data_IF_536097605978
#
_entry.id   IF_536097605978
#
_cell.length_a   1.000
_cell.length_b   1.000
_cell.length_c   1.000
_cell.angle_alpha   90.00
_cell.angle_beta   90.00
_cell.angle_gamma   90.00
#
_symmetry.space_group_name_H-M   'P 1'
#
loop_
_entity.id
_entity.type
_entity.pdbx_description
1 polymer ?
#
# COMPACT_ATOMS: atom_id res chain seq x y z
N UNK A 1 7.15 -8.60 -29.81
CA UNK A 1 6.73 -9.38 -28.63
C UNK A 1 5.94 -8.36 -28.18
N UNK A 2 4.98 -9.09 -28.00
CA UNK A 2 3.81 -8.72 -26.78
C UNK A 2 4.45 -8.52 -25.52
N UNK A 3 4.35 -6.82 -24.80
CA UNK A 3 4.97 -6.68 -23.48
C UNK A 3 4.33 -8.11 -22.60
N UNK A 4 5.06 -8.81 -21.88
CA UNK A 4 4.40 -9.99 -21.21
C UNK A 4 3.23 -8.89 -20.04
N UNK A 5 2.67 -8.79 -19.84
CA UNK A 5 1.83 -8.82 -18.87
C UNK A 5 2.16 -8.54 -17.42
N UNK A 6 2.94 -7.61 -16.96
CA UNK A 6 3.26 -7.80 -15.78
C UNK A 6 1.96 -8.18 -14.41
N UNK A 7 2.69 -9.72 -14.09
CA UNK A 7 1.79 -9.85 -12.67
C UNK A 7 1.62 -9.37 -11.66
N UNK A 8 0.66 -8.69 -11.19
CA UNK A 8 0.81 -7.67 -9.91
C UNK A 8 1.26 -8.68 -9.10
N UNK A 9 0.63 -9.42 -8.67
CA UNK A 9 0.35 -10.63 -7.84
C UNK A 9 1.76 -10.87 -7.16
N UNK A 10 2.59 -11.37 -8.29
CA UNK A 10 4.08 -11.81 -8.35
C UNK A 10 4.79 -10.73 -7.58
N UNK A 11 4.71 -9.61 -6.90
CA UNK A 11 5.50 -8.54 -6.08
C UNK A 11 4.67 -8.96 -4.87
N UNK A 12 5.67 -9.17 -3.96
CA UNK A 12 5.83 -9.24 -2.45
C UNK A 12 6.65 -9.49 -1.81
N UNK A 13 6.77 -9.08 -0.08
CA UNK A 13 7.80 -8.31 0.26
C UNK A 13 9.33 -9.49 -0.11
N UNK A 14 9.08 -10.92 -0.27
CA UNK A 14 9.67 -11.58 -0.07
C UNK A 14 10.61 -11.28 -1.73
N UNK A 15 9.62 -10.75 -2.52
CA UNK A 15 10.17 -11.28 -4.24
C UNK A 15 10.63 -9.79 -4.22
N UNK A 16 10.88 -8.70 -3.26
CA UNK A 16 10.82 -7.17 -3.56
C UNK A 16 12.54 -7.24 -3.47
N UNK A 17 12.79 -6.25 -4.60
CA UNK A 17 14.23 -6.75 -4.84
C UNK A 17 14.76 -5.16 -3.74
N UNK A 18 16.21 -5.64 -3.37
CA UNK A 18 16.77 -4.76 -2.34
C UNK A 18 16.56 -3.38 -2.50
N UNK A 19 17.12 -2.68 -3.64
CA UNK A 19 16.88 -1.29 -3.72
C UNK A 19 15.19 -0.59 -3.49
N UNK A 20 14.13 -1.50 -4.01
CA UNK A 20 13.29 -1.14 -3.43
C UNK A 20 12.92 -0.57 -1.85
N UNK A 21 13.44 -1.61 -0.82
CA UNK A 21 14.02 -1.44 0.63
C UNK A 21 14.45 0.20 0.77
N UNK A 22 15.63 -0.21 -0.15
CA UNK A 22 16.18 1.21 -0.02
C UNK A 22 15.29 2.52 0.03
N UNK A 23 15.13 2.33 -1.55
CA UNK A 23 13.76 3.65 -1.64
C UNK A 23 13.05 3.91 -0.29
N UNK A 24 12.10 3.08 0.33
CA UNK A 24 11.04 3.38 1.00
C UNK A 24 12.18 3.88 2.46
N UNK A 25 12.94 3.17 2.45
CA UNK A 25 13.88 4.12 3.84
C UNK A 25 14.49 5.13 3.79
N UNK A 26 14.63 5.83 2.25
CA UNK A 26 14.94 7.05 2.48
C UNK A 26 13.84 7.98 1.77
N UNK A 27 12.79 7.79 1.95
CA UNK A 27 11.17 7.86 1.47
C UNK A 27 10.76 8.27 3.01
N UNK A 28 10.66 7.75 4.11
CA UNK A 28 10.62 7.68 5.63
C UNK A 28 11.50 8.18 6.00
N UNK A 29 12.72 8.23 5.74
CA UNK A 29 13.60 9.12 6.86
C UNK A 29 13.73 10.67 5.60
N UNK A 30 12.99 10.81 4.99
CA UNK A 30 12.64 12.28 4.58
C UNK A 30 14.29 12.82 3.49
N UNK A 31 14.76 12.22 2.83
CA UNK A 31 15.90 12.15 1.84
C UNK A 31 14.67 11.99 0.58
N UNK A 32 14.26 12.78 0.14
CA UNK A 32 13.27 12.93 -1.18
C UNK A 32 14.22 12.47 -2.38
N UNK A 33 15.40 13.21 -2.29
CA UNK A 33 16.15 13.41 -3.43
C UNK A 33 17.29 12.15 -3.14
N UNK A 34 17.25 11.44 -2.59
CA UNK A 34 17.92 10.19 -2.40
C UNK A 34 16.44 8.86 -3.01
N UNK A 35 15.69 9.39 -2.68
CA UNK A 35 14.69 8.27 -3.16
C UNK A 35 14.14 8.60 -4.51
N UNK A 36 14.30 10.03 -5.14
CA UNK A 36 13.18 10.04 -5.85
C UNK A 36 14.95 9.35 -7.13
N UNK A 37 15.83 9.87 -6.63
CA UNK A 37 17.31 9.15 -7.22
C UNK A 37 17.27 7.65 -7.59
N UNK A 38 17.14 7.11 -6.60
CA UNK A 38 16.79 5.68 -6.52
C UNK A 38 15.66 5.21 -7.25
N UNK A 39 14.65 5.81 -7.13
CA UNK A 39 13.55 5.23 -8.25
C UNK A 39 13.71 4.96 -9.86
N UNK A 40 14.36 6.34 -9.88
CA UNK A 40 14.90 6.58 -11.20
C UNK A 40 15.11 5.40 -12.01
N UNK A 41 16.73 5.22 -11.05
CA UNK A 41 16.98 4.67 -11.47
C UNK A 41 16.95 2.88 -11.67
N UNK A 42 16.17 2.42 -10.83
CA UNK A 42 14.90 1.32 -10.59
C UNK A 42 14.72 1.52 -11.80
N UNK A 43 13.62 2.57 -12.05
CA UNK A 43 12.46 2.76 -13.17
C UNK A 43 13.38 2.57 -14.22
N UNK A 44 14.68 3.64 -14.79
CA UNK A 44 15.13 2.75 -16.13
C UNK A 44 16.09 1.48 -15.75
N UNK A 45 16.39 1.08 -15.32
CA UNK A 45 17.16 -0.71 -15.38
C UNK A 45 15.47 -1.49 -15.84
N UNK A 46 14.95 -1.44 -14.59
CA UNK A 46 13.58 -2.52 -14.63
C UNK A 46 12.19 -1.95 -15.08
N UNK A 47 12.26 -0.97 -15.45
CA UNK A 47 11.17 -0.61 -16.01
C UNK A 47 10.16 0.29 -15.14
N UNK A 48 9.78 1.17 -15.22
CA UNK A 48 8.60 1.61 -14.14
C UNK A 48 7.40 0.66 -13.31
N UNK A 49 6.36 0.14 -14.60
CA UNK A 49 5.88 -0.46 -13.35
C UNK A 49 6.06 -1.56 -12.39
N UNK A 50 7.61 -1.76 -12.90
CA UNK A 50 8.29 -3.14 -11.97
C UNK A 50 8.64 -2.21 -10.66
N UNK A 51 9.32 -1.22 -11.12
CA UNK A 51 10.15 -0.35 -10.55
C UNK A 51 8.55 -0.12 -8.97
N UNK A 52 7.42 0.43 -9.39
CA UNK A 52 6.37 0.80 -9.15
C UNK A 52 5.82 -0.47 -7.95
N UNK A 53 5.92 -1.49 -8.50
CA UNK A 53 5.31 -2.70 -7.88
C UNK A 53 6.13 -3.38 -6.71
N UNK A 54 7.23 -3.01 -6.90
CA UNK A 54 8.77 -4.00 -6.25
C UNK A 54 8.26 -2.67 -4.64
N UNK A 55 7.95 -1.18 -4.92
CA UNK A 55 8.24 -0.33 -3.73
C UNK A 55 7.02 -0.43 -2.90
N UNK A 56 5.87 -0.75 -3.69
CA UNK A 56 4.34 -0.95 -3.40
C UNK A 56 4.75 -2.48 -2.05
N UNK A 57 5.01 -3.15 -2.79
CA UNK A 57 4.93 -4.67 -1.93
C UNK A 57 6.16 -4.28 -0.82
N UNK A 58 7.20 -3.41 -0.48
CA UNK A 58 7.61 -3.27 0.54
C UNK A 58 7.03 -2.43 1.73
N UNK A 59 5.93 -1.67 1.43
CA UNK A 59 5.05 -0.83 2.06
C UNK A 59 3.47 -1.57 2.24
N UNK A 60 3.24 -2.06 1.53
CA UNK A 60 2.00 -3.22 1.90
C UNK A 60 1.65 -3.74 2.92
N UNK A 61 0.25 -3.61 3.99
CA UNK A 61 0.30 -4.61 5.07
C UNK A 61 0.35 -6.46 4.64
N UNK A 62 0.85 -6.85 5.90
CA UNK A 62 1.11 -8.42 5.92
C UNK A 62 -0.34 -8.82 6.14
N UNK A 63 -0.81 -10.04 6.41
CA UNK A 63 -1.71 -10.73 6.26
C UNK A 63 -2.10 -11.05 8.25
N UNK A 64 -3.29 -10.76 8.10
CA UNK A 64 -3.94 -10.09 9.64
C UNK A 64 -3.48 -8.58 9.85
N UNK A 65 -3.11 -7.36 8.89
CA UNK A 65 -2.84 -6.23 9.17
C UNK A 65 -4.42 -5.79 7.86
N UNK A 66 -4.17 -4.63 9.32
CA UNK A 66 -5.52 -3.47 8.67
C UNK A 66 -4.49 -2.28 8.39
N UNK A 67 -3.97 -1.30 7.12
CA UNK A 67 -3.43 -0.03 7.30
C UNK A 67 -4.60 1.07 7.06
N UNK A 68 -4.54 2.27 7.75
CA UNK A 68 -5.35 3.57 7.82
C UNK A 68 -4.46 4.46 7.17
N UNK A 69 -4.63 5.32 6.71
CA UNK A 69 -3.94 6.69 6.45
C UNK A 69 -4.01 7.45 5.28
N UNK A 70 -3.70 8.72 4.93
CA UNK A 70 -3.97 9.41 3.60
C UNK A 70 -4.22 8.43 2.73
N UNK A 71 -4.76 8.62 1.40
CA UNK A 71 -4.63 8.53 0.61
C UNK A 71 -4.84 9.66 -0.74
N UNK A 72 -4.32 9.06 -1.69
CA UNK A 72 -4.45 9.81 -2.94
C UNK A 72 -5.94 9.78 -3.78
N UNK A 73 -6.00 11.25 -4.50
CA UNK A 73 -7.62 11.18 -5.13
C UNK A 73 -7.77 10.05 -5.93
N UNK A 74 -8.64 9.12 -5.79
CA UNK A 74 -8.85 8.35 -7.17
C UNK A 74 -10.32 8.59 -8.00
N UNK A 75 -9.96 9.08 -9.10
CA UNK A 75 -10.60 9.74 -9.87
C UNK A 75 -11.44 9.00 -9.71
N UNK A 76 -12.90 9.40 -9.78
CA UNK A 76 -14.26 9.29 -9.74
C UNK A 76 -14.96 10.18 -8.27
N UNK A 77 -13.93 10.86 -7.45
CA UNK A 77 -14.32 11.77 -6.46
C UNK A 77 -13.49 12.70 -6.65
N UNK A 78 -13.70 13.45 -7.38
CA UNK A 78 -12.44 15.22 -7.54
C UNK A 78 -12.67 15.58 -5.87
N UNK A 79 -13.81 15.76 -5.19
CA UNK A 79 -13.43 16.08 -3.69
C UNK A 79 -12.86 15.65 -2.50
N UNK A 80 -11.98 14.84 -2.74
CA UNK A 80 -11.18 14.22 -1.42
C UNK A 80 -9.63 14.12 -1.82
N UNK A 81 -9.18 14.44 -1.01
CA UNK A 81 -7.66 14.52 -0.51
C UNK A 81 -8.45 13.89 0.55
N UNK A 82 -7.76 12.53 0.79
CA UNK A 82 -8.83 11.84 2.32
C UNK A 82 -7.71 10.78 2.59
N UNK A 83 -8.23 9.79 3.53
CA UNK A 83 -7.91 8.81 4.01
C UNK A 83 -8.65 7.64 3.59
N UNK A 84 -7.90 6.69 3.30
CA UNK A 84 -8.57 5.29 2.94
C UNK A 84 -7.60 3.81 3.94
N UNK A 85 -8.32 3.30 3.36
CA UNK A 85 -7.55 1.53 3.92
C UNK A 85 -7.00 0.57 3.50
N UNK A 86 -6.09 -0.24 3.72
CA UNK A 86 -6.01 -1.53 3.46
C UNK A 86 -5.83 -2.70 4.22
N UNK A 87 -6.51 -3.92 3.29
CA UNK A 87 -6.59 -5.43 4.50
C UNK A 87 -5.65 -5.81 3.44
N UNK A 88 -4.05 -6.20 4.44
CA UNK A 88 -3.16 -7.58 4.05
C UNK A 88 -3.76 -9.12 4.40
N UNK A 89 -4.97 -9.08 4.46
CA UNK A 89 -5.68 -10.58 4.51
C UNK A 89 -6.01 -10.77 2.74
N UNK A 90 -6.83 -9.62 2.82
CA UNK A 90 -7.58 -9.92 0.88
C UNK A 90 -6.11 -9.33 0.11
N UNK A 91 -5.54 -8.70 0.32
CA UNK A 91 -4.42 -8.77 -0.68
C UNK A 91 -3.44 -10.49 -0.57
N UNK A 92 -3.27 -10.92 0.90
CA UNK A 92 -2.65 -12.23 0.57
C UNK A 92 -3.69 -13.33 -0.38
N UNK A 93 -4.99 -13.06 0.05
CA UNK A 93 -5.82 -13.59 -0.93
C UNK A 93 -5.86 -13.44 -2.38
N UNK A 94 -5.57 -12.31 -2.63
CA UNK A 94 -5.09 -11.80 -4.06
C UNK A 94 -4.25 -12.21 -4.65
N UNK A 95 -2.95 -12.39 -4.18
CA UNK A 95 -1.91 -12.90 -4.29
C UNK A 95 -1.62 -14.17 -4.62
N UNK A 96 -2.87 -15.11 -4.20
CA UNK A 96 -2.75 -16.25 -4.23
C UNK A 96 -3.78 -17.08 -5.98
N UNK A 97 -4.34 -15.79 -6.38
CA UNK A 97 -5.32 -15.95 -7.57
C UNK A 97 -6.74 -15.48 -6.67
N UNK A 98 -7.06 -15.57 -6.00
CA UNK A 98 -8.20 -15.02 -5.26
C UNK A 98 -8.55 -13.74 -5.89
N UNK A 99 -10.26 -13.10 -5.58
CA UNK A 99 -10.10 -11.87 -5.81
C UNK A 99 -9.45 -10.95 -5.73
N UNK A 100 -9.59 -9.68 -6.44
CA UNK A 100 -9.05 -8.79 -6.07
C UNK A 100 -9.38 -7.71 -4.98
N UNK A 101 -8.72 -7.36 -4.19
CA UNK A 101 -8.92 -6.35 -2.86
C UNK A 101 -9.71 -5.79 -2.66
N UNK A 102 -10.57 -5.73 -2.24
CA UNK A 102 -12.43 -4.50 -2.28
C UNK A 102 -11.38 -3.30 -1.78
N UNK A 103 -10.99 -2.69 -2.44
CA UNK A 103 -10.72 -1.04 -2.29
C UNK A 103 -11.10 -0.28 -1.54
N UNK A 104 -10.60 0.20 -0.50
CA UNK A 104 -11.63 1.41 0.82
C UNK A 104 -11.98 2.66 -0.45
N UNK A 105 -13.04 2.98 -0.55
CA UNK A 105 -12.98 4.12 -1.14
C UNK A 105 -12.25 5.62 0.16
N UNK A 106 -12.20 6.57 -0.93
CA UNK A 106 -11.91 7.43 -0.09
C UNK A 106 -12.50 8.20 0.93
N UNK A 107 -12.31 8.30 2.52
CA UNK A 107 -12.94 8.90 2.76
C UNK A 107 -12.81 10.35 3.71
N UNK A 108 -13.51 11.39 4.30
CA UNK A 108 -13.02 12.54 4.61
C UNK A 108 -12.26 12.46 5.84
N UNK A 109 -12.27 11.63 6.34
CA UNK A 109 -11.68 11.78 7.82
C UNK A 109 -10.81 10.45 8.05
N UNK A 110 -9.90 10.32 9.18
CA UNK A 110 -9.18 9.65 9.64
C UNK A 110 -9.94 8.29 10.41
N UNK A 111 -10.75 8.81 10.99
CA UNK A 111 -11.51 7.76 11.80
C UNK A 111 -12.52 6.97 11.30
N UNK A 112 -13.28 7.94 9.98
CA UNK A 112 -14.20 7.20 9.23
C UNK A 112 -13.44 5.88 8.52
N UNK A 113 -12.39 5.87 8.00
CA UNK A 113 -11.71 5.27 7.40
C UNK A 113 -11.49 4.52 8.28
N UNK A 114 -10.58 4.77 9.89
CA UNK A 114 -11.00 3.24 10.59
C UNK A 114 -12.22 2.81 11.22
N UNK A 115 -13.08 3.37 11.21
CA UNK A 115 -14.08 2.67 11.30
C UNK A 115 -15.06 2.05 10.39
N UNK A 116 -14.52 2.10 9.01
CA UNK A 116 -15.13 1.16 7.95
C UNK A 116 -13.73 0.14 8.01
N UNK A 117 -12.45 0.06 7.64
CA UNK A 117 -11.12 -0.58 8.21
C UNK A 117 -12.22 -1.79 9.53
N UNK A 118 -12.67 -1.33 10.33
CA UNK A 118 -12.99 -2.31 11.50
C UNK A 118 -13.97 -2.76 11.42
N UNK A 119 -15.05 -2.54 10.88
CA UNK A 119 -16.08 -2.92 10.23
C UNK A 119 -15.89 -4.02 9.01
N UNK A 120 -15.09 -3.91 8.63
CA UNK A 120 -14.45 -4.39 7.16
C UNK A 120 -14.00 -5.80 8.17
N UNK A 121 -13.30 -6.05 8.92
CA UNK A 121 -12.42 -6.89 9.85
C UNK A 121 -13.54 -7.60 10.28
N UNK A 122 -14.41 -7.22 10.86
CA UNK A 122 -15.43 -7.79 12.12
C UNK A 122 -16.16 -8.67 11.09
N UNK A 123 -16.82 -7.81 9.60
CA UNK A 123 -18.21 -8.80 8.80
C UNK A 123 -16.97 -9.72 7.39
N UNK A 124 -15.40 -9.85 7.52
CA UNK A 124 -14.82 -10.40 6.22
C UNK A 124 -13.75 -11.30 7.08
N UNK A 125 -13.29 -11.12 8.45
CA UNK A 125 -12.10 -11.42 9.07
C UNK A 125 -12.42 -12.13 10.63
N UNK A 126 -13.56 -11.70 11.34
CA UNK A 126 -13.97 -12.29 12.43
C UNK A 126 -12.77 -11.18 13.39
N UNK A 127 -12.91 -9.92 13.33
CA UNK A 127 -12.79 -9.14 14.17
C UNK A 127 -11.07 -9.41 14.50
N UNK A 128 -10.00 -9.99 14.03
CA UNK A 128 -8.58 -10.30 14.38
C UNK A 128 -7.62 -9.40 13.59
N UNK A 129 -7.63 -8.79 12.94
CA UNK A 129 -6.56 -8.02 12.26
C UNK A 129 -6.49 -6.90 12.79
N UNK A 130 -5.34 -6.22 13.08
CA UNK A 130 -4.61 -5.38 13.60
C UNK A 130 -4.40 -4.33 12.91
N UNK A 131 -5.10 -2.82 13.42
CA UNK A 131 -5.34 -1.74 12.32
C UNK A 131 -4.63 -0.64 13.03
N UNK A 132 -3.73 -0.43 12.14
CA UNK A 132 -2.44 0.51 11.99
C UNK A 132 -2.53 1.76 11.30
N UNK A 133 -2.39 2.85 12.10
CA UNK A 133 -2.50 3.86 11.43
C UNK A 133 -1.05 4.60 10.97
N UNK A 134 -1.07 5.52 9.88
CA UNK A 134 -0.56 5.42 8.97
C UNK A 134 -0.37 7.13 9.38
N UNK A 135 0.56 7.90 9.90
CA UNK A 135 0.68 9.19 10.02
C UNK A 135 1.12 9.89 8.62
N UNK A 136 0.78 10.62 8.28
CA UNK A 136 1.76 11.56 7.18
C UNK A 136 2.85 12.02 7.41
N UNK A 137 3.25 12.29 8.92
CA UNK A 137 4.84 12.10 9.47
C UNK A 137 5.47 11.50 10.04
N UNK A 138 5.20 9.97 9.64
CA UNK A 138 6.16 9.03 10.70
C UNK A 138 6.29 8.80 11.71
N UNK A 139 5.46 8.91 12.29
CA UNK A 139 5.21 9.23 14.12
C UNK A 139 3.86 8.39 14.08
N UNK A 140 3.88 7.11 14.36
CA UNK A 140 3.05 6.31 15.38
C UNK A 140 2.15 6.97 16.01
N UNK A 141 1.20 7.90 15.59
CA UNK A 141 -0.21 7.50 17.01
C UNK A 141 -0.46 6.83 17.51
N UNK A 142 0.09 6.48 18.56
CA UNK A 142 -0.47 5.62 19.73
C UNK A 142 -1.49 6.35 20.37
N UNK A 143 -2.41 5.69 20.33
CA UNK A 143 -3.73 6.03 21.02
C UNK A 143 -3.40 6.54 22.36
#
# INVERSE_FOLDING_TARGET
>A
MPAKTLDIRAYTPATAPPWAAEIVTAIRGGDLAKGSRLFREAASTSGIERAVYAVAAVVEPGAGQLTVGPGPLVYGNPLRTGYCWRCGTCLATFRRGGPAPTAGVNYKTAQSARGAAVKHDREAHGGRSTVHELSPRGRDLRC
#
